data_IF_254313414174
#
_entry.id   IF_254313414174
#
_cell.length_a   1.000
_cell.length_b   1.000
_cell.length_c   1.000
_cell.angle_alpha   90.00
_cell.angle_beta   90.00
_cell.angle_gamma   90.00
#
_symmetry.space_group_name_H-M   'P 1'
#
loop_
_entity.id
_entity.type
_entity.pdbx_description
1 polymer ?
#
# COMPACT_ATOMS: atom_id res chain seq x y z
N UNK A 1 -36.77 50.87 -12.57
CA UNK A 1 -36.25 49.61 -13.37
C UNK A 1 -34.65 49.63 -13.39
N UNK A 2 -34.11 50.85 -13.31
CA UNK A 2 -32.56 50.83 -12.89
C UNK A 2 -31.98 50.12 -11.73
N UNK A 3 -32.69 50.08 -11.06
CA UNK A 3 -31.86 48.90 -9.60
C UNK A 3 -32.35 47.45 -10.10
N UNK A 4 -33.22 47.40 -10.29
CA UNK A 4 -33.59 45.85 -10.74
C UNK A 4 -32.21 45.28 -11.84
N UNK A 5 -31.92 46.15 -12.79
CA UNK A 5 -30.57 45.04 -13.40
C UNK A 5 -29.54 45.10 -12.70
N UNK A 6 -29.14 46.09 -11.83
CA UNK A 6 -28.01 46.03 -10.83
C UNK A 6 -28.14 45.19 -9.85
N UNK A 7 -28.90 44.71 -9.30
CA UNK A 7 -29.23 43.33 -8.47
C UNK A 7 -29.15 42.23 -9.32
N UNK A 8 -29.43 41.81 -10.31
CA UNK A 8 -29.57 40.71 -10.99
C UNK A 8 -27.96 40.97 -11.54
N UNK A 9 -27.55 41.83 -12.06
CA UNK A 9 -25.98 41.46 -12.39
C UNK A 9 -24.86 41.48 -11.05
N UNK A 10 -25.33 41.69 -10.03
CA UNK A 10 -24.65 41.32 -8.81
C UNK A 10 -25.04 40.12 -8.49
N UNK A 11 -25.60 39.08 -8.69
CA UNK A 11 -26.26 37.91 -8.48
C UNK A 11 -25.82 37.09 -9.57
N UNK A 12 -25.69 37.51 -10.42
CA UNK A 12 -24.87 36.69 -11.45
C UNK A 12 -23.34 36.44 -11.24
N UNK A 13 -22.71 37.19 -10.62
CA UNK A 13 -21.51 37.69 -10.43
C UNK A 13 -21.08 36.49 -9.63
N UNK A 14 -21.84 36.49 -8.55
CA UNK A 14 -22.13 35.56 -7.07
C UNK A 14 -22.18 33.99 -7.42
N UNK A 15 -22.85 34.14 -8.60
CA UNK A 15 -22.87 32.29 -9.10
C UNK A 15 -22.11 32.11 -10.32
N UNK A 16 -20.94 32.51 -10.41
CA UNK A 16 -19.52 32.36 -11.88
C UNK A 16 -18.73 31.90 -11.14
N UNK A 17 -18.26 31.78 -9.98
CA UNK A 17 -17.71 31.46 -9.48
C UNK A 17 -17.73 29.90 -8.71
N UNK A 18 -17.26 29.05 -9.66
CA UNK A 18 -16.94 27.47 -9.27
C UNK A 18 -15.83 27.59 -9.11
N UNK A 19 -15.31 27.25 -7.16
CA UNK A 19 -14.29 27.30 -6.76
C UNK A 19 -13.98 25.68 -7.39
N UNK A 20 -12.61 26.05 -8.14
CA UNK A 20 -12.08 24.53 -8.34
C UNK A 20 -11.00 24.67 -7.63
N UNK A 21 -12.40 23.74 -6.22
CA UNK A 21 -11.27 23.45 -5.27
C UNK A 21 -10.12 22.57 -6.03
N UNK A 22 -8.85 22.77 -4.83
CA UNK A 22 -7.61 21.42 -4.99
C UNK A 22 -8.56 20.07 -4.61
N UNK A 23 -8.57 19.31 -4.94
CA UNK A 23 -8.64 17.44 -4.62
C UNK A 23 -9.14 17.37 -3.17
N UNK A 24 -10.69 18.01 -3.05
CA UNK A 24 -10.95 17.72 -1.64
C UNK A 24 -10.76 16.00 -0.80
N UNK A 25 -11.26 16.08 0.26
CA UNK A 25 -10.90 14.69 0.71
C UNK A 25 -11.39 13.53 0.15
N UNK A 26 -12.56 13.73 -0.64
CA UNK A 26 -13.33 12.41 -1.88
C UNK A 26 -12.29 12.28 -2.26
N UNK A 27 -12.28 13.76 -3.42
CA UNK A 27 -11.31 13.00 -4.37
C UNK A 27 -9.82 12.72 -4.22
N UNK A 28 -9.28 12.98 -3.19
CA UNK A 28 -7.65 12.69 -3.06
C UNK A 28 -7.72 10.71 -2.35
N UNK A 29 -9.07 10.44 -1.59
CA UNK A 29 -9.28 9.03 -1.12
C UNK A 29 -9.25 8.49 -2.61
N UNK A 30 -10.05 8.91 -3.81
CA UNK A 30 -10.17 8.93 -4.70
C UNK A 30 -9.08 8.28 -5.55
N UNK A 31 -8.58 9.25 -6.03
CA UNK A 31 -7.16 9.02 -6.94
C UNK A 31 -6.30 8.19 -6.06
N UNK A 32 -5.73 8.26 -4.90
CA UNK A 32 -5.09 7.30 -3.73
C UNK A 32 -5.73 5.24 -4.25
N UNK A 33 -7.16 5.85 -4.57
CA UNK A 33 -7.87 4.53 -4.29
C UNK A 33 -7.03 3.89 -5.89
N UNK A 34 -7.16 4.06 -6.61
CA UNK A 34 -7.01 4.07 -7.98
C UNK A 34 -4.94 2.89 -7.84
N UNK A 35 -4.20 3.81 -7.34
CA UNK A 35 -2.93 3.07 -6.84
C UNK A 35 -3.04 2.06 -5.76
N UNK A 36 -3.86 2.02 -4.87
CA UNK A 36 -4.32 1.26 -3.87
C UNK A 36 -4.24 -0.38 -4.55
N UNK A 37 -5.36 0.06 -5.51
CA UNK A 37 -5.85 -1.45 -5.74
C UNK A 37 -4.78 -2.23 -6.97
N UNK A 38 -4.51 -1.35 -7.85
CA UNK A 38 -3.03 -1.78 -9.06
C UNK A 38 -2.35 -2.00 -7.68
N UNK A 39 -1.33 -2.16 -6.47
CA UNK A 39 -0.30 -2.15 -5.61
C UNK A 39 -0.99 -3.48 -4.82
N UNK A 40 -2.03 -3.68 -4.37
CA UNK A 40 -2.42 -4.39 -4.10
C UNK A 40 -2.64 -5.40 -4.86
N UNK A 41 -2.90 -5.98 -6.04
CA UNK A 41 -2.39 -6.88 -7.27
C UNK A 41 -0.88 -7.06 -7.34
N UNK A 42 -0.13 -6.24 -7.42
CA UNK A 42 1.38 -6.75 -7.54
C UNK A 42 2.12 -7.09 -6.12
N UNK A 43 1.54 -6.72 -5.27
CA UNK A 43 2.34 -7.52 -3.72
C UNK A 43 1.82 -8.88 -3.60
N UNK A 44 0.76 -9.44 -4.45
CA UNK A 44 0.50 -10.71 -3.97
C UNK A 44 1.29 -11.87 -3.84
N UNK A 45 2.28 -11.61 -5.57
CA UNK A 45 3.03 -12.70 -5.79
C UNK A 45 4.42 -12.77 -4.89
N UNK A 46 5.08 -11.63 -4.12
CA UNK A 46 5.77 -11.95 -3.39
C UNK A 46 5.73 -12.32 -1.77
N UNK A 47 4.06 -12.06 -1.06
CA UNK A 47 3.94 -12.69 -0.53
C UNK A 47 3.60 -14.13 -0.31
N UNK A 48 3.03 -14.70 -1.66
CA UNK A 48 2.97 -15.61 -2.19
C UNK A 48 4.14 -16.24 -1.60
N UNK A 49 5.05 -16.11 -2.08
CA UNK A 49 6.41 -16.73 -2.25
C UNK A 49 7.40 -16.90 -0.94
N UNK A 50 7.30 -15.83 -0.23
CA UNK A 50 7.45 -15.54 1.04
C UNK A 50 6.56 -16.35 2.17
N UNK A 51 5.51 -16.17 1.85
CA UNK A 51 4.99 -17.93 2.60
C UNK A 51 5.25 -19.32 2.23
N UNK A 52 5.32 -19.44 1.36
CA UNK A 52 5.75 -21.04 0.46
C UNK A 52 7.40 -21.21 0.72
N UNK A 53 8.27 -20.45 0.81
CA UNK A 53 9.63 -20.37 1.35
C UNK A 53 9.97 -20.55 2.87
N UNK A 54 9.15 -19.16 3.85
CA UNK A 54 9.20 -19.60 4.83
C UNK A 54 8.65 -21.00 5.70
N UNK A 55 7.40 -21.54 5.37
CA UNK A 55 6.61 -22.68 5.91
C UNK A 55 7.80 -23.56 5.32
N UNK A 56 8.61 -23.89 3.83
CA UNK A 56 9.47 -25.14 3.65
C UNK A 56 10.46 -24.95 4.47
N UNK A 57 10.87 -23.61 4.65
CA UNK A 57 12.34 -23.69 5.67
C UNK A 57 12.10 -23.72 7.01
N UNK A 58 10.96 -23.30 7.71
CA UNK A 58 10.39 -22.93 8.98
C UNK A 58 11.37 -23.94 10.07
N UNK A 59 11.61 -24.83 9.69
CA UNK A 59 11.82 -26.09 10.94
C UNK A 59 13.33 -26.39 10.24
N UNK A 60 14.00 -25.59 9.44
CA UNK A 60 15.82 -26.47 9.12
C UNK A 60 16.56 -26.20 10.53
N UNK A 61 17.03 -27.35 10.83
CA UNK A 61 18.01 -27.53 11.82
C UNK A 61 17.02 -27.55 13.39
N UNK A 62 15.62 -27.83 12.87
CA UNK A 62 14.65 -27.99 14.42
C UNK A 62 14.42 -29.44 14.52
N UNK A 63 14.87 -30.03 15.63
CA UNK A 63 14.54 -31.46 15.42
C UNK A 63 12.91 -31.86 16.25
N UNK A 64 12.00 -31.66 15.77
CA UNK A 64 10.77 -31.43 16.25
C UNK A 64 10.52 -33.05 16.60
N UNK A 65 10.98 -33.83 16.43
CA UNK A 65 10.50 -35.24 16.90
C UNK A 65 11.21 -35.20 18.33
N UNK A 66 12.58 -34.97 18.97
CA UNK A 66 12.98 -35.07 19.84
C UNK A 66 12.27 -34.22 20.52
N UNK A 67 11.53 -32.73 20.30
CA UNK A 67 10.80 -31.76 21.30
C UNK A 67 9.29 -32.02 21.18
N UNK A 68 8.68 -32.75 20.47
CA UNK A 68 7.84 -33.70 20.97
C UNK A 68 7.73 -34.62 21.27
N UNK A 69 8.53 -35.81 21.13
CA UNK A 69 8.84 -36.97 22.15
C UNK A 69 8.26 -38.25 21.18
N UNK A 70 7.52 -37.67 19.95
CA UNK A 70 7.40 -38.99 19.35
C UNK A 70 7.00 -38.26 17.05
N UNK A 71 6.81 -39.18 16.67
CA UNK A 71 7.00 -38.51 14.79
C UNK A 71 5.42 -38.40 14.86
N UNK A 72 4.41 -38.45 15.61
CA UNK A 72 2.86 -38.40 15.03
C UNK A 72 2.64 -37.27 15.65
N UNK A 73 3.05 -36.48 16.94
CA UNK A 73 2.83 -35.35 17.49
C UNK A 73 3.83 -34.80 16.94
N UNK A 74 5.05 -34.70 16.47
CA UNK A 74 5.75 -33.53 15.62
C UNK A 74 5.44 -33.53 14.67
N UNK A 75 4.31 -34.52 13.74
CA UNK A 75 3.77 -34.08 12.50
C UNK A 75 2.56 -33.01 12.68
N UNK A 76 1.74 -33.21 13.66
CA UNK A 76 0.60 -32.86 14.11
C UNK A 76 1.23 -31.30 14.30
N UNK A 77 1.78 -30.95 15.40
CA UNK A 77 2.35 -29.41 15.33
C UNK A 77 2.75 -28.80 14.65
N UNK A 78 3.37 -29.62 13.36
CA UNK A 78 4.12 -28.78 12.56
C UNK A 78 3.43 -28.68 11.54
N UNK A 79 1.51 -29.35 11.80
CA UNK A 79 1.18 -28.66 10.38
C UNK A 79 0.50 -27.79 11.26
N UNK A 80 -0.36 -27.79 12.63
CA UNK A 80 -0.49 -26.97 13.34
C UNK A 80 -0.02 -25.38 13.48
N UNK A 81 1.33 -25.25 13.55
CA UNK A 81 2.15 -23.97 13.03
C UNK A 81 1.99 -23.89 12.03
N UNK A 82 2.53 -24.68 11.11
CA UNK A 82 2.55 -24.27 9.49
C UNK A 82 1.22 -23.57 8.96
N UNK A 83 -0.21 -23.79 9.40
CA UNK A 83 -1.18 -23.47 9.20
C UNK A 83 -1.52 -21.78 10.17
N UNK A 84 -1.16 -21.59 11.40
CA UNK A 84 -1.06 -20.35 12.17
C UNK A 84 -0.22 -19.37 11.53
N UNK A 85 0.64 -19.55 10.98
CA UNK A 85 1.89 -19.05 10.30
C UNK A 85 1.38 -18.74 9.38
N UNK A 86 0.79 -19.53 8.08
CA UNK A 86 0.25 -18.55 6.82
C UNK A 86 -0.89 -17.85 7.32
N UNK A 87 -2.15 -18.31 7.91
CA UNK A 87 -3.11 -17.54 8.37
C UNK A 87 -2.32 -15.87 9.14
N UNK A 88 -0.99 -16.20 9.49
CA UNK A 88 -0.85 -15.07 10.03
C UNK A 88 0.17 -13.71 8.97
N UNK A 89 0.74 -14.19 8.20
CA UNK A 89 1.18 -13.65 7.03
C UNK A 89 0.27 -13.33 6.18
N UNK A 90 -0.98 -14.24 5.91
CA UNK A 90 -2.06 -13.57 4.94
C UNK A 90 -2.99 -12.39 5.41
N UNK A 91 -3.14 -12.92 7.18
CA UNK A 91 -3.56 -11.82 7.51
C UNK A 91 -2.92 -10.24 7.38
N UNK A 92 -1.36 -10.60 7.41
CA UNK A 92 -0.17 -9.05 7.50
C UNK A 92 -0.37 -8.62 6.47
N UNK A 93 -0.31 -9.65 5.41
CA UNK A 93 -0.32 -8.41 3.56
C UNK A 93 -1.85 -8.40 3.76
N UNK A 94 -2.96 -8.55 3.81
CA UNK A 94 -4.26 -7.75 4.02
C UNK A 94 -4.04 -6.03 4.96
N UNK A 95 -3.84 -6.49 6.31
CA UNK A 95 -3.76 -5.46 6.86
C UNK A 95 -2.87 -4.18 6.15
N UNK A 96 -1.46 -5.16 5.39
CA UNK A 96 -0.55 -3.83 5.10
C UNK A 96 -1.35 -3.46 3.72
N UNK A 97 -1.88 -4.00 3.07
CA UNK A 97 -2.32 -3.83 1.43
C UNK A 97 -3.59 -2.80 2.00
N UNK A 98 -4.41 -2.57 2.90
CA UNK A 98 -5.52 -1.92 3.72
C UNK A 98 -4.98 -0.66 3.63
N UNK A 99 -3.93 -0.48 4.41
CA UNK A 99 -3.08 0.90 4.29
C UNK A 99 -2.96 1.49 2.93
N UNK A 100 -3.10 0.88 1.92
CA UNK A 100 -2.27 1.42 0.53
C UNK A 100 -2.75 3.09 0.44
N UNK A 101 -4.66 3.05 0.74
CA UNK A 101 -4.94 4.48 0.19
C UNK A 101 -4.53 5.44 1.05
N UNK A 102 -4.43 5.47 2.54
CA UNK A 102 -3.94 6.38 3.44
C UNK A 102 -1.91 6.75 2.52
N UNK A 103 -1.62 5.61 2.48
CA UNK A 103 -0.08 5.61 2.47
C UNK A 103 0.29 6.60 0.85
N UNK A 104 -0.65 6.26 -0.16
CA UNK A 104 -0.59 6.58 -1.29
C UNK A 104 -1.25 8.33 -1.01
N UNK A 105 -1.99 9.14 -0.63
CA UNK A 105 -2.42 9.96 0.03
C UNK A 105 -1.68 10.80 0.52
N UNK A 106 -0.76 10.34 1.88
CA UNK A 106 0.14 11.10 2.23
C UNK A 106 1.51 11.30 1.45
N UNK A 107 1.61 9.97 0.63
CA UNK A 107 2.84 10.35 -0.60
C UNK A 107 2.61 11.68 -1.78
N UNK A 108 1.37 11.67 -2.02
CA UNK A 108 0.71 12.70 -3.12
C UNK A 108 1.04 13.86 -2.77
N UNK A 109 -0.27 14.24 -1.66
CA UNK A 109 -0.41 15.32 -0.91
C UNK A 109 0.20 15.90 -0.01
N UNK A 110 1.09 15.39 1.02
CA UNK A 110 1.78 15.38 2.03
C UNK A 110 3.69 15.81 1.99
N UNK A 111 3.88 14.49 0.48
CA UNK A 111 5.53 14.78 0.77
C UNK A 111 5.70 15.77 -0.50
N UNK A 112 7.07 16.18 -0.60
CA UNK A 112 7.70 17.29 -1.30
C UNK A 112 7.89 16.75 -2.71
N UNK A 113 7.53 17.25 -3.91
CA UNK A 113 6.78 18.38 -3.68
C UNK A 113 4.82 18.17 -3.53
N UNK A 114 4.48 19.03 -2.79
CA UNK A 114 2.95 19.00 -2.21
C UNK A 114 2.04 18.90 -3.79
N UNK A 115 1.58 18.02 -3.87
CA UNK A 115 0.34 18.16 -4.50
C UNK A 115 -0.80 19.02 -3.63
N UNK A 116 -0.93 19.89 -3.33
CA UNK A 116 -2.15 21.07 -2.66
C UNK A 116 -2.57 22.08 -3.54
N UNK A 117 -3.45 22.44 -3.28
CA UNK A 117 -3.64 24.03 -3.96
C UNK A 117 -4.39 23.80 -5.08
N UNK A 118 -5.39 25.10 -5.49
CA UNK A 118 -6.11 25.46 -6.38
C UNK A 118 -4.64 25.75 -7.56
N UNK A 119 -5.37 25.06 -8.81
CA UNK A 119 -4.41 25.43 -10.15
C UNK A 119 -4.91 26.25 -10.92
N UNK A 120 -5.91 27.29 -10.46
CA UNK A 120 -6.01 28.69 -11.14
C UNK A 120 -5.01 29.68 -11.00
N UNK A 121 -4.19 29.73 -9.91
CA UNK A 121 -3.61 30.67 -9.97
C UNK A 121 -1.96 30.46 -10.00
N UNK A 122 -1.30 30.47 -11.71
CA UNK A 122 -1.94 31.15 -13.15
C UNK A 122 -3.03 29.86 -13.68
N UNK A 123 -3.99 31.06 -13.73
CA UNK A 123 -5.01 30.09 -14.40
C UNK A 123 -4.43 29.00 -15.85
N UNK A 124 -4.52 27.75 -15.96
CA UNK A 124 -4.60 26.80 -17.11
C UNK A 124 -5.26 26.56 -17.06
N UNK A 125 -6.88 25.87 -16.85
CA UNK A 125 -7.67 25.05 -17.48
C UNK A 125 -8.74 25.82 -17.20
N UNK A 126 -9.78 25.98 -17.33
CA UNK A 126 -10.87 26.27 -17.46
C UNK A 126 -11.24 24.69 -17.31
N UNK A 127 -12.14 24.39 -16.24
CA UNK A 127 -12.59 22.81 -15.64
C UNK A 127 -14.07 23.34 -16.58
N UNK A 128 -14.41 22.54 -17.73
CA UNK A 128 -15.73 22.32 -18.37
C UNK A 128 -16.60 20.74 -17.17
N UNK A 129 -17.42 21.21 -16.90
CA UNK A 129 -18.04 20.22 -15.77
C UNK A 129 -18.18 18.77 -16.36
N UNK A 130 -17.81 18.17 -17.58
CA UNK A 130 -17.84 16.97 -18.07
C UNK A 130 -16.50 16.22 -16.89
N UNK A 131 -17.16 15.52 -16.37
CA UNK A 131 -16.29 14.12 -16.09
C UNK A 131 -16.35 13.12 -16.59
N UNK A 132 -15.41 12.33 -16.79
CA UNK A 132 -14.31 12.09 -16.45
C UNK A 132 -13.47 13.26 -17.42
N UNK A 133 -12.23 13.65 -16.98
CA UNK A 133 -11.49 14.87 -17.31
C UNK A 133 -10.74 13.97 -18.46
N UNK A 134 -10.61 14.42 -19.49
CA UNK A 134 -10.01 14.23 -20.61
C UNK A 134 -8.56 13.79 -20.71
N UNK A 135 -8.27 13.31 -21.06
CA UNK A 135 -6.51 12.95 -20.96
C UNK A 135 -5.66 14.10 -21.44
N UNK A 136 -6.18 14.47 -22.64
CA UNK A 136 -5.82 16.01 -23.16
C UNK A 136 -5.06 17.05 -22.41
N UNK A 137 -5.78 16.98 -20.70
CA UNK A 137 -5.97 18.02 -19.83
C UNK A 137 -4.06 17.28 -19.19
N UNK A 138 -3.91 16.50 -18.47
CA UNK A 138 -2.60 15.97 -18.22
C UNK A 138 -1.55 16.62 -19.15
N UNK A 139 -1.15 17.01 -20.40
CA UNK A 139 -0.84 16.76 -21.32
C UNK A 139 -0.40 18.79 -20.85
N UNK A 140 -1.47 19.38 -21.16
CA UNK A 140 -2.02 20.74 -20.35
C UNK A 140 -1.33 21.22 -19.24
N UNK A 141 -0.97 20.30 -18.33
CA UNK A 141 -0.32 20.61 -17.15
C UNK A 141 1.22 21.03 -17.05
N UNK A 142 1.73 21.86 -16.79
CA UNK A 142 3.63 22.02 -16.57
C UNK A 142 3.77 22.52 -15.34
N UNK A 143 2.77 22.36 -14.01
CA UNK A 143 3.31 23.05 -12.92
C UNK A 143 2.46 21.96 -12.01
N UNK A 144 2.44 21.76 -10.94
CA UNK A 144 2.14 21.12 -9.64
C UNK A 144 1.00 21.84 -8.90
N UNK A 145 0.12 21.33 -8.80
CA UNK A 145 -0.87 21.41 -7.96
C UNK A 145 -1.61 20.17 -7.68
N UNK A 146 -2.99 20.42 -6.67
CA UNK A 146 -3.30 19.24 -6.11
C UNK A 146 -4.71 18.73 -7.39
N UNK A 147 -4.93 18.93 -8.56
CA UNK A 147 -5.96 18.76 -9.18
C UNK A 147 -5.83 17.36 -9.98
N UNK A 148 -6.41 16.50 -10.02
CA UNK A 148 -5.96 15.39 -10.87
C UNK A 148 -5.41 15.39 -12.34
N UNK A 149 -5.87 16.32 -13.19
CA UNK A 149 -4.52 16.62 -13.96
C UNK A 149 -3.41 16.74 -14.13
N UNK A 150 -3.10 17.26 -13.06
CA UNK A 150 -1.63 17.83 -12.26
C UNK A 150 -0.89 16.61 -12.20
N UNK A 151 -1.93 16.30 -11.37
CA UNK A 151 -1.23 14.45 -10.56
C UNK A 151 -1.53 13.65 -11.39
N UNK A 152 -1.97 13.55 -12.75
CA UNK A 152 -1.70 12.71 -13.65
C UNK A 152 -0.29 13.02 -14.81
N UNK A 153 -0.01 14.42 -14.81
CA UNK A 153 0.95 14.97 -15.79
C UNK A 153 2.36 14.66 -15.00
N UNK A 154 2.23 14.71 -14.08
CA UNK A 154 3.86 14.12 -12.70
C UNK A 154 3.34 12.74 -12.42
N UNK A 155 2.71 12.08 -13.16
CA UNK A 155 2.63 10.66 -12.49
C UNK A 155 3.72 10.16 -12.48
N UNK A 156 4.83 9.67 -13.92
CA UNK A 156 6.05 9.51 -14.01
C UNK A 156 6.94 10.05 -13.14
N UNK A 157 7.20 10.96 -13.41
CA UNK A 157 8.40 11.88 -12.92
C UNK A 157 8.23 12.20 -11.37
N UNK A 158 7.09 12.26 -10.80
CA UNK A 158 6.76 12.60 -9.46
C UNK A 158 6.17 11.77 -8.30
N UNK A 159 5.08 10.97 -8.93
CA UNK A 159 3.92 10.75 -8.12
C UNK A 159 4.56 9.22 -8.12
N UNK A 160 4.84 8.49 -9.02
CA UNK A 160 4.81 6.88 -8.84
C UNK A 160 6.07 6.56 -8.02
N UNK A 161 6.91 7.31 -8.37
CA UNK A 161 8.57 6.91 -7.76
C UNK A 161 8.44 7.16 -6.08
N UNK A 162 7.58 8.20 -5.44
CA UNK A 162 7.50 8.40 -4.46
C UNK A 162 6.82 7.01 -3.26
N UNK A 163 5.29 7.19 -4.28
CA UNK A 163 4.31 5.97 -3.50
C UNK A 163 4.83 4.68 -3.95
N UNK A 164 5.29 4.05 -4.87
CA UNK A 164 6.39 3.31 -4.71
C UNK A 164 7.53 3.20 -3.76
N UNK A 165 8.19 4.28 -3.08
CA UNK A 165 9.26 4.24 -2.45
C UNK A 165 8.58 4.10 -0.80
N UNK A 166 7.45 4.96 -0.53
CA UNK A 166 6.77 5.01 0.52
C UNK A 166 6.15 3.69 1.09
N UNK A 167 5.78 2.58 -0.28
CA UNK A 167 5.12 1.51 0.52
C UNK A 167 6.46 0.45 0.47
N UNK A 168 7.65 0.86 -0.41
CA UNK A 168 8.61 0.06 0.19
C UNK A 168 9.18 0.41 1.42
N UNK A 169 9.42 1.65 2.32
CA UNK A 169 9.59 1.59 3.21
C UNK A 169 8.76 1.43 4.32
N UNK A 170 7.23 1.16 4.23
CA UNK A 170 6.54 0.93 5.18
C UNK A 170 6.96 -0.34 5.65
N UNK A 171 6.36 -1.18 4.27
CA UNK A 171 6.76 -2.43 4.47
C UNK A 171 8.21 -2.89 5.52
N UNK A 172 9.37 -2.94 4.59
CA UNK A 172 10.40 -3.17 5.59
C UNK A 172 10.34 -2.41 7.54
N UNK A 173 9.33 -0.96 7.68
CA UNK A 173 9.31 -1.40 9.04
C UNK A 173 8.35 -2.13 9.85
N UNK A 174 7.05 -2.57 8.86
CA UNK A 174 6.21 -3.04 9.89
C UNK A 174 6.92 -4.59 9.88
N UNK A 175 7.79 -5.12 8.70
CA UNK A 175 8.02 -6.82 8.69
C UNK A 175 9.26 -6.72 9.99
N UNK A 176 9.75 -5.81 10.74
CA UNK A 176 9.97 -5.64 12.26
C UNK A 176 9.31 -6.66 12.83
N UNK A 177 7.90 -6.27 12.93
CA UNK A 177 7.05 -6.33 13.70
C UNK A 177 6.38 -7.63 13.20
N UNK A 178 6.16 -8.73 12.27
CA UNK A 178 5.74 -9.59 11.73
C UNK A 178 6.74 -10.47 12.15
N UNK A 179 8.13 -10.56 12.37
CA UNK A 179 8.84 -11.37 13.08
C UNK A 179 8.71 -11.19 14.34
N UNK A 180 8.19 -10.96 15.12
CA UNK A 180 7.60 -10.69 17.10
C UNK A 180 6.55 -11.70 16.44
N UNK A 181 5.29 -11.12 15.91
CA UNK A 181 3.97 -11.49 15.55
C UNK A 181 4.61 -13.61 14.97
N UNK A 182 4.96 -13.49 14.10
CA UNK A 182 5.31 -15.22 14.02
C UNK A 182 6.02 -15.61 14.96
N UNK A 183 6.94 -15.30 15.82
CA UNK A 183 7.48 -15.95 17.15
C UNK A 183 6.34 -15.96 18.13
N UNK A 184 5.53 -15.57 17.91
CA UNK A 184 4.27 -15.47 19.12
C UNK A 184 3.47 -16.58 18.75
N UNK A 185 3.14 -16.21 17.23
CA UNK A 185 2.45 -17.11 16.71
C UNK A 185 2.65 -18.79 17.25
N UNK A 186 4.32 -19.09 16.83
CA UNK A 186 4.68 -20.23 17.07
C UNK A 186 4.84 -20.83 18.19
N UNK A 187 5.04 -19.65 19.33
CA UNK A 187 5.20 -19.98 21.26
C UNK A 187 3.86 -20.16 21.54
N UNK A 188 2.52 -19.85 20.89
CA UNK A 188 1.55 -19.77 21.55
C UNK A 188 0.70 -21.61 20.70
N UNK A 189 1.27 -21.33 19.76
CA UNK A 189 0.68 -22.59 19.45
C UNK A 189 1.12 -23.75 19.69
N UNK A 190 2.63 -23.91 20.07
CA UNK A 190 3.31 -24.75 20.72
C UNK A 190 3.04 -25.02 22.25
N UNK A 191 2.40 -24.06 22.85
CA UNK A 191 2.14 -23.76 24.29
C UNK A 191 0.60 -24.50 24.13
N UNK A 192 -0.27 -23.93 23.69
CA UNK A 192 -1.61 -25.12 23.46
C UNK A 192 -1.51 -26.69 23.19
N UNK A 193 -0.06 -26.67 22.48
CA UNK A 193 -0.05 -28.44 22.62
C UNK A 193 1.05 -29.06 23.34
N UNK A 194 0.65 -28.55 24.31
CA UNK A 194 1.90 -29.11 25.36
C UNK A 194 3.29 -29.59 25.42
N UNK A 195 3.94 -28.11 24.85
CA UNK A 195 5.13 -27.76 24.22
C UNK A 195 5.49 -26.94 25.41
N UNK A 196 6.97 -27.32 26.32
CA UNK A 196 6.95 -25.83 27.87
C UNK A 196 8.04 -25.92 28.02
N UNK A 197 8.78 -24.94 28.60
CA UNK A 197 10.18 -25.01 29.48
C UNK A 197 11.08 -24.98 27.70
N UNK A 198 12.60 -25.93 28.38
CA UNK A 198 13.68 -25.94 27.36
C UNK A 198 13.01 -26.26 25.99
N UNK A 199 12.21 -27.20 25.88
CA UNK A 199 11.43 -27.83 24.51
C UNK A 199 11.02 -26.63 23.80
N UNK A 200 9.82 -25.96 24.66
CA UNK A 200 9.48 -24.90 24.02
C UNK A 200 10.08 -23.45 22.97
N UNK A 201 11.42 -23.18 24.36
CA UNK A 201 12.70 -22.35 24.17
C UNK A 201 13.37 -23.04 22.94
N UNK A 202 13.95 -23.88 22.71
CA UNK A 202 14.37 -24.53 21.53
C UNK A 202 13.91 -24.46 20.37
N UNK A 203 12.64 -24.93 20.51
CA UNK A 203 11.55 -24.77 19.03
C UNK A 203 11.58 -23.64 18.75
N UNK A 204 11.13 -22.47 19.64
CA UNK A 204 11.10 -20.88 19.06
C UNK A 204 12.36 -20.37 18.48
N UNK A 205 13.20 -20.38 19.27
CA UNK A 205 14.68 -19.86 18.91
C UNK A 205 15.27 -20.59 17.69
N UNK A 206 14.84 -21.79 17.65
CA UNK A 206 15.49 -22.37 16.32
C UNK A 206 14.39 -21.97 14.76
N UNK A 207 13.32 -21.43 15.12
CA UNK A 207 12.32 -21.54 13.87
C UNK A 207 12.52 -19.74 14.21
N UNK A 208 12.99 -18.95 15.07
CA UNK A 208 13.25 -17.75 14.92
C UNK A 208 14.32 -17.50 14.16
N UNK A 209 15.56 -17.87 14.19
CA UNK A 209 16.15 -17.66 13.15
C UNK A 209 16.28 -17.90 11.88
N UNK A 210 15.20 -18.98 11.25
CA UNK A 210 14.65 -19.44 10.22
C UNK A 210 13.93 -17.82 9.55
N UNK A 211 12.95 -17.69 10.57
CA UNK A 211 11.83 -16.55 10.21
C UNK A 211 12.63 -15.26 10.09
N UNK A 212 13.53 -15.15 10.76
CA UNK A 212 14.39 -13.72 10.36
C UNK A 212 14.77 -14.04 9.54
N UNK A 213 15.76 -14.87 9.02
CA UNK A 213 16.51 -15.21 7.64
C UNK A 213 15.39 -14.67 6.17
N UNK A 214 14.44 -15.69 6.15
CA UNK A 214 13.39 -15.77 5.47
C UNK A 214 12.57 -13.82 5.18
N UNK A 215 12.14 -13.38 6.46
CA UNK A 215 11.95 -12.14 6.41
C UNK A 215 12.88 -11.06 5.82
N UNK A 216 14.15 -11.06 6.08
CA UNK A 216 15.20 -10.36 5.98
C UNK A 216 15.25 -10.74 3.90
N UNK A 217 15.15 -11.81 3.34
CA UNK A 217 15.47 -12.32 2.09
C UNK A 217 13.83 -11.36 1.46
N UNK A 218 12.51 -11.92 2.10
CA UNK A 218 11.27 -11.21 1.21
C UNK A 218 11.26 -9.75 1.42
N UNK A 219 12.16 -9.01 2.37
CA UNK A 219 11.84 -7.68 2.50
C UNK A 219 12.70 -7.00 1.40
N UNK A 220 14.33 -7.95 1.31
CA UNK A 220 14.95 -7.29 0.02
C UNK A 220 13.94 -7.70 -1.48
N UNK A 221 13.83 -8.84 -1.47
CA UNK A 221 13.31 -9.27 -2.82
C UNK A 221 11.97 -7.78 -3.03
N UNK A 222 11.67 -7.65 -2.22
CA UNK A 222 10.27 -6.91 -2.14
C UNK A 222 11.09 -4.92 -2.74
N UNK A 223 11.90 -4.65 -2.05
CA UNK A 223 12.92 -3.79 -2.00
C UNK A 223 13.15 -3.42 -3.67
N UNK A 224 13.26 -4.49 -4.42
CA UNK A 224 14.39 -4.37 -5.21
C UNK A 224 13.32 -4.68 -6.51
N UNK A 225 12.27 -5.86 -6.58
CA UNK A 225 11.49 -5.90 -7.50
C UNK A 225 9.87 -5.36 -7.60
N UNK A 226 9.43 -5.01 -6.18
CA UNK A 226 7.99 -4.32 -6.57
C UNK A 226 8.13 -2.88 -7.00
N UNK A 227 7.57 -3.05 -8.15
CA UNK A 227 7.88 -1.63 -9.60
C UNK A 227 8.86 -1.30 -9.58
N UNK A 228 9.19 -2.44 -10.20
CA UNK A 228 10.99 -2.62 -10.68
C UNK A 228 11.07 -1.15 -11.51
N UNK A 229 12.32 -0.19 -11.56
CA UNK A 229 12.68 1.49 -11.55
C UNK A 229 11.69 2.02 -11.07
N UNK A 230 10.54 1.88 -10.02
CA UNK A 230 9.73 2.61 -9.37
C UNK A 230 8.48 2.75 -10.27
N UNK A 231 8.47 2.45 -11.51
CA UNK A 231 7.53 3.01 -12.55
C UNK A 231 6.09 1.78 -12.05
N UNK A 232 6.19 0.73 -12.06
CA UNK A 232 4.84 0.07 -12.13
C UNK A 232 3.98 0.12 -13.72
N UNK A 233 4.30 0.32 -14.64
CA UNK A 233 4.35 0.69 -15.84
C UNK A 233 2.70 -0.21 -16.01
N UNK A 234 2.74 -1.12 -16.04
CA UNK A 234 2.07 -2.38 -16.47
C UNK A 234 0.20 -1.85 -15.72
N UNK A 235 0.60 -0.91 -14.84
CA UNK A 235 -1.11 -0.43 -14.25
C UNK A 235 -0.96 0.96 -14.33
N UNK A 236 -0.40 1.65 -15.45
CA UNK A 236 -0.40 3.01 -15.55
C UNK A 236 -1.78 3.65 -16.61
N UNK A 237 -2.05 2.93 -17.27
CA UNK A 237 -3.80 3.35 -18.00
C UNK A 237 -4.61 3.32 -17.32
N UNK A 238 -5.00 2.52 -15.73
CA UNK A 238 -5.88 2.03 -14.88
C UNK A 238 -5.59 3.15 -14.05
N UNK A 239 -4.68 3.37 -13.55
CA UNK A 239 -4.00 4.31 -12.46
C UNK A 239 -4.57 6.14 -13.13
N UNK A 240 -4.28 6.17 -14.20
CA UNK A 240 -4.37 7.64 -14.78
C UNK A 240 -5.52 8.00 -15.63
N UNK A 241 -6.70 6.59 -15.58
CA UNK A 241 -7.67 6.46 -15.76
C UNK A 241 -8.88 6.76 -14.46
N UNK A 242 -8.55 6.21 -13.39
CA UNK A 242 -8.84 6.67 -11.97
C UNK A 242 -8.38 8.10 -11.72
N UNK A 243 -7.96 8.50 -11.76
CA UNK A 243 -6.83 9.56 -11.51
C UNK A 243 -7.90 10.56 -11.77
N UNK A 244 -7.92 10.59 -13.43
CA UNK A 244 -9.19 11.62 -14.49
C UNK A 244 -10.57 11.57 -14.12
N UNK A 245 -11.15 10.47 -13.44
CA UNK A 245 -12.71 10.32 -12.95
C UNK A 245 -12.93 11.31 -12.05
N UNK A 246 -12.02 11.70 -10.86
CA UNK A 246 -12.40 12.61 -9.75
C UNK A 246 -12.80 13.81 -10.42
N UNK A 247 -12.98 14.47 -9.65
CA UNK A 247 -13.43 16.39 -9.75
C UNK A 247 -12.27 16.92 -9.45
#
# INVERSE_FOLDING_TARGET
MKYFALAFAILVILFSLSPIEACESSCRKGVASGFAAAYTKEIKPFFKDFNDKLTQNLYNHVDLKNICGSTNKANEVKTLIKNNVKFTISKFQKDFSGKFSDLIQNAIFNQEPKFKGDCNHPFRIKQTKTLPWDPIACEKMDYICGNPPSICHFLDSEIKPRCVETVKNNLIIESKDLIKILRNTIKNTATINNIRGNKLNKLVDGCNKNIQTQVKAFTKNFETKFCNNNNCEQYDEVIKKEILSWP
#
